data_IF_165257303019
#
_entry.id   IF_165257303019
#
_cell.length_a   1.000
_cell.length_b   1.000
_cell.length_c   1.000
_cell.angle_alpha   90.00
_cell.angle_beta   90.00
_cell.angle_gamma   90.00
#
_symmetry.space_group_name_H-M   'P 1'
#
loop_
_entity.id
_entity.type
_entity.pdbx_description
1 polymer ?
#
# COMPACT_ATOMS: atom_id res chain seq x y z
N UNK A 1 -42.77 37.72 28.19
CA UNK A 1 -41.87 36.84 28.54
C UNK A 1 -40.72 36.92 27.37
N UNK A 2 -39.66 37.02 27.55
CA UNK A 2 -38.51 36.65 26.46
C UNK A 2 -38.17 35.63 26.23
N UNK A 3 -38.11 35.24 25.01
CA UNK A 3 -37.92 33.75 24.82
C UNK A 3 -36.19 33.59 24.96
N UNK A 4 -35.72 33.81 25.62
CA UNK A 4 -34.02 33.65 26.24
C UNK A 4 -33.34 32.73 25.01
N UNK A 5 -33.10 33.14 23.97
CA UNK A 5 -32.54 32.14 23.23
C UNK A 5 -30.97 31.49 24.21
N UNK A 6 -30.98 30.15 23.93
CA UNK A 6 -30.37 29.40 24.88
C UNK A 6 -28.90 29.63 23.93
N UNK A 7 -28.42 30.67 23.12
CA UNK A 7 -27.57 30.36 22.42
C UNK A 7 -26.43 29.31 23.06
N UNK A 8 -26.33 28.00 22.36
CA UNK A 8 -25.52 27.14 22.54
C UNK A 8 -24.13 27.98 21.88
N UNK A 9 -22.97 28.10 22.83
CA UNK A 9 -21.85 28.53 22.28
C UNK A 9 -21.10 28.15 20.60
N UNK A 10 -20.70 28.49 19.70
CA UNK A 10 -20.62 27.85 18.65
C UNK A 10 -19.18 26.93 18.70
N UNK A 11 -19.88 25.49 17.93
CA UNK A 11 -18.75 24.38 18.30
C UNK A 11 -17.70 24.59 17.72
N UNK A 12 -15.95 24.80 18.90
CA UNK A 12 -15.25 25.20 18.49
C UNK A 12 -14.61 24.49 16.96
N UNK A 13 -14.03 25.49 16.08
CA UNK A 13 -13.66 24.55 14.63
C UNK A 13 -12.52 23.70 15.03
N UNK A 14 -12.82 22.58 14.07
CA UNK A 14 -11.46 21.77 13.99
C UNK A 14 -10.05 22.18 14.32
N UNK A 15 -9.42 23.17 13.82
CA UNK A 15 -8.72 24.32 14.20
C UNK A 15 -8.59 24.54 15.21
N UNK A 16 -9.48 25.00 16.18
CA UNK A 16 -9.16 25.59 17.56
C UNK A 16 -8.99 24.09 18.66
N UNK A 17 -9.97 22.98 18.47
CA UNK A 17 -9.79 21.93 18.95
C UNK A 17 -8.15 21.30 18.84
N UNK A 18 -7.66 21.40 17.73
CA UNK A 18 -6.83 20.68 17.24
C UNK A 18 -5.42 21.71 18.32
N UNK A 19 -5.35 22.72 18.00
CA UNK A 19 -4.35 23.44 18.58
C UNK A 19 -4.60 23.66 20.32
N UNK A 20 -6.01 23.08 20.71
CA UNK A 20 -5.74 23.31 22.18
C UNK A 20 -5.77 21.38 22.55
N UNK A 21 -5.39 20.72 21.39
CA UNK A 21 -4.54 19.22 21.59
C UNK A 21 -2.82 18.98 21.66
N UNK A 22 -2.49 20.16 21.70
CA UNK A 22 -0.92 20.20 21.45
C UNK A 22 0.03 19.50 21.15
N UNK A 23 -0.76 18.91 19.61
CA UNK A 23 -0.31 18.34 18.56
C UNK A 23 0.90 18.67 18.18
N UNK A 24 2.22 17.83 17.69
CA UNK A 24 3.39 18.07 17.43
C UNK A 24 3.07 18.76 15.91
N UNK A 25 3.97 19.23 15.54
CA UNK A 25 4.14 20.20 14.40
C UNK A 25 4.83 19.17 12.90
N UNK A 26 4.25 18.03 12.96
CA UNK A 26 5.02 17.30 11.66
C UNK A 26 4.26 17.20 10.31
N UNK A 27 4.29 16.79 9.67
CA UNK A 27 3.81 17.04 8.12
C UNK A 27 2.61 16.17 8.46
N UNK A 28 2.33 14.75 8.93
CA UNK A 28 1.53 13.56 9.07
C UNK A 28 0.24 14.75 9.87
N UNK A 29 0.57 15.84 10.75
CA UNK A 29 -0.31 16.70 11.73
C UNK A 29 -1.16 16.95 10.46
N UNK A 30 -0.16 18.39 9.91
CA UNK A 30 -0.26 19.17 9.42
C UNK A 30 -1.21 18.59 8.12
N UNK A 31 -1.03 17.68 7.19
CA UNK A 31 -2.02 17.25 6.40
C UNK A 31 -3.07 16.79 6.81
N UNK A 32 -3.53 16.10 8.09
CA UNK A 32 -4.51 16.06 8.61
C UNK A 32 -5.51 17.21 9.04
N UNK A 33 -4.76 18.07 9.40
CA UNK A 33 -5.28 19.77 10.02
C UNK A 33 -5.70 20.53 8.85
N UNK A 34 -5.39 20.36 7.26
CA UNK A 34 -5.50 21.16 6.40
C UNK A 34 -6.86 21.05 6.33
N UNK A 35 -7.71 22.35 5.85
CA UNK A 35 -8.90 22.02 5.59
C UNK A 35 -9.21 21.25 4.08
N UNK A 36 -10.38 20.83 4.51
CA UNK A 36 -10.55 20.03 3.01
C UNK A 36 -10.76 21.07 1.91
N UNK A 37 -9.87 20.45 1.19
CA UNK A 37 -9.55 21.49 -0.38
C UNK A 37 -10.81 20.65 -1.17
N UNK A 38 -12.07 21.13 -1.20
CA UNK A 38 -12.93 20.17 -2.12
C UNK A 38 -12.32 20.56 -3.43
N UNK A 39 -11.99 19.44 -4.10
CA UNK A 39 -11.78 18.91 -5.06
C UNK A 39 -12.49 19.41 -6.40
N UNK A 40 -12.56 20.59 -6.68
CA UNK A 40 -14.06 21.21 -7.36
C UNK A 40 -13.99 20.86 -9.08
N UNK A 41 -12.64 19.90 -9.43
CA UNK A 41 -12.44 19.02 -10.52
C UNK A 41 -13.30 17.41 -10.19
N UNK A 42 -13.43 16.79 -9.03
CA UNK A 42 -13.77 16.13 -8.83
C UNK A 42 -15.29 15.69 -8.30
N UNK A 43 -15.68 16.98 -7.30
CA UNK A 43 -16.83 17.34 -7.39
C UNK A 43 -17.58 17.87 -9.31
N UNK A 44 -17.14 18.27 -9.88
CA UNK A 44 -17.64 18.33 -11.17
C UNK A 44 -17.94 17.24 -11.97
N UNK A 45 -16.93 16.12 -11.69
CA UNK A 45 -16.61 14.99 -12.27
C UNK A 45 -17.85 14.04 -12.09
N UNK A 46 -17.95 13.93 -10.24
CA UNK A 46 -19.20 13.58 -9.65
C UNK A 46 -20.55 13.59 -10.14
N UNK A 47 -20.86 15.02 -10.15
CA UNK A 47 -22.17 15.81 -10.57
C UNK A 47 -22.52 15.77 -12.02
N UNK A 48 -21.37 15.70 -12.87
CA UNK A 48 -21.54 15.14 -14.37
C UNK A 48 -22.06 14.28 -15.09
N UNK A 49 -23.50 13.62 -13.93
CA UNK A 49 -23.58 12.41 -13.87
C UNK A 49 -24.49 12.17 -15.55
N UNK A 50 -23.76 11.93 -16.22
CA UNK A 50 -24.47 11.95 -18.04
C UNK A 50 -24.39 10.25 -18.11
N UNK A 51 -25.75 10.19 -18.40
CA UNK A 51 -26.20 8.10 -18.35
C UNK A 51 -25.29 8.01 -19.22
N UNK A 52 -24.82 8.65 -20.72
CA UNK A 52 -24.18 7.76 -21.71
C UNK A 52 -22.57 7.54 -21.62
N UNK A 53 -21.69 7.26 -19.95
CA UNK A 53 -20.49 7.07 -19.52
C UNK A 53 -20.40 5.98 -18.81
N UNK A 54 -21.96 5.55 -18.56
CA UNK A 54 -21.76 4.27 -17.86
C UNK A 54 -21.71 3.40 -18.15
N UNK A 55 -20.16 2.60 -17.91
CA UNK A 55 -19.63 1.02 -18.31
C UNK A 55 -19.89 0.04 -17.76
N UNK A 56 -20.66 -0.98 -18.31
CA UNK A 56 -21.17 -2.71 -17.31
C UNK A 56 -19.85 -3.54 -17.22
N UNK A 57 -19.69 -3.38 -15.80
CA UNK A 57 -18.71 -4.24 -15.74
C UNK A 57 -19.13 -5.63 -15.60
N UNK A 58 -18.68 -6.87 -16.64
CA UNK A 58 -18.98 -8.17 -16.16
C UNK A 58 -18.21 -9.19 -15.56
N UNK A 59 -18.71 -10.15 -14.19
CA UNK A 59 -17.56 -10.86 -14.04
C UNK A 59 -16.70 -11.56 -14.41
N UNK A 60 -15.44 -11.93 -14.91
CA UNK A 60 -14.47 -12.17 -15.75
C UNK A 60 -14.50 -14.14 -15.26
N UNK A 61 -14.72 -14.69 -15.71
CA UNK A 61 -14.89 -15.92 -16.59
C UNK A 61 -13.76 -16.72 -17.01
N UNK A 62 -13.21 -17.64 -16.99
CA UNK A 62 -12.16 -18.87 -17.60
C UNK A 62 -13.02 -20.13 -18.10
N UNK A 63 -13.10 -20.17 -19.32
CA UNK A 63 -13.26 -21.38 -20.16
C UNK A 63 -12.75 -22.29 -19.69
N UNK A 64 -13.25 -23.85 -19.04
CA UNK A 64 -12.29 -24.47 -18.42
C UNK A 64 -11.74 -25.18 -19.89
N UNK A 65 -10.26 -25.71 -20.00
CA UNK A 65 -9.46 -26.21 -20.75
C UNK A 65 -10.27 -27.40 -21.26
N UNK A 66 -10.95 -27.17 -22.32
CA UNK A 66 -11.22 -28.56 -22.98
C UNK A 66 -10.65 -29.22 -23.72
N UNK A 67 -10.30 -29.94 -23.12
CA UNK A 67 -9.24 -31.39 -22.84
C UNK A 67 -10.99 -32.56 -22.74
N UNK A 68 -12.06 -32.29 -22.49
CA UNK A 68 -13.04 -33.80 -22.67
C UNK A 68 -14.43 -32.99 -24.11
N UNK A 69 -14.21 -33.58 -24.91
CA UNK A 69 -15.36 -33.18 -26.10
C UNK A 69 -16.72 -33.45 -25.50
N UNK A 70 -16.78 -33.86 -24.40
CA UNK A 70 -17.94 -34.77 -24.04
C UNK A 70 -18.35 -34.31 -22.72
N UNK A 71 -17.73 -33.40 -21.87
CA UNK A 71 -18.44 -32.79 -20.51
C UNK A 71 -19.17 -31.62 -21.30
N UNK A 72 -20.47 -32.31 -21.60
CA UNK A 72 -21.53 -31.19 -21.43
C UNK A 72 -21.42 -29.71 -20.38
N UNK A 73 -22.09 -28.69 -20.96
CA UNK A 73 -22.22 -27.80 -20.33
C UNK A 73 -21.05 -26.75 -19.18
N UNK A 74 -19.67 -27.21 -19.98
CA UNK A 74 -18.84 -26.56 -18.83
C UNK A 74 -18.88 -25.33 -18.12
N UNK A 75 -19.08 -25.65 -16.45
CA UNK A 75 -19.21 -24.65 -15.70
C UNK A 75 -18.32 -23.84 -16.04
N UNK A 76 -18.41 -22.67 -16.39
CA UNK A 76 -16.99 -21.54 -16.21
C UNK A 76 -16.58 -20.96 -15.23
N UNK A 77 -15.36 -21.80 -14.77
CA UNK A 77 -14.49 -21.20 -13.46
C UNK A 77 -14.44 -19.79 -13.58
N UNK A 78 -14.75 -19.06 -11.97
CA UNK A 78 -14.62 -17.43 -11.46
C UNK A 78 -12.88 -17.58 -11.53
N UNK A 79 -12.54 -16.59 -12.17
CA UNK A 79 -10.96 -16.14 -11.82
C UNK A 79 -11.15 -15.92 -10.10
N UNK A 80 -11.99 -15.04 -9.76
CA UNK A 80 -11.97 -14.63 -8.26
C UNK A 80 -13.49 -14.94 -7.64
N UNK A 81 -12.85 -15.59 -6.32
CA UNK A 81 -14.64 -15.48 -5.81
C UNK A 81 -13.92 -15.01 -4.70
N UNK A 82 -15.60 -13.99 -4.74
CA UNK A 82 -15.47 -12.95 -3.53
C UNK A 82 -15.32 -13.37 -1.73
N UNK A 83 -14.84 -12.95 -1.50
CA UNK A 83 -14.98 -13.26 0.39
C UNK A 83 -15.25 -12.27 1.17
N UNK A 84 -15.75 -12.73 2.73
CA UNK A 84 -15.62 -11.36 3.63
C UNK A 84 -16.72 -10.82 3.69
N UNK A 85 -16.79 -9.30 3.73
CA UNK A 85 -18.10 -8.77 3.62
C UNK A 85 -18.40 -8.32 1.81
N UNK A 86 -17.80 -8.71 0.71
CA UNK A 86 -17.71 -8.92 -0.47
C UNK A 86 -18.74 -10.25 -1.08
N UNK A 87 -18.55 -11.52 -0.48
CA UNK A 87 -19.11 -12.88 -1.14
C UNK A 87 -20.25 -12.87 -1.58
N UNK A 88 -21.57 -12.05 -1.75
CA UNK A 88 -22.34 -10.96 -1.76
C UNK A 88 -22.50 -10.67 -3.17
N UNK A 89 -21.02 -9.95 -3.93
CA UNK A 89 -20.81 -9.74 -4.96
C UNK A 89 -20.68 -10.77 -6.10
N UNK A 90 -20.61 -12.17 -5.79
CA UNK A 90 -20.17 -13.39 -6.77
C UNK A 90 -21.18 -13.04 -7.60
N UNK A 91 -20.96 -13.70 -8.98
CA UNK A 91 -21.01 -13.10 -10.46
C UNK A 91 -22.17 -12.14 -10.51
N UNK A 92 -22.31 -11.24 -9.64
CA UNK A 92 -22.85 -9.62 -10.41
C UNK A 92 -22.07 -8.74 -10.95
N UNK A 93 -23.02 -8.47 -12.08
CA UNK A 93 -22.22 -7.57 -12.87
C UNK A 93 -22.17 -5.97 -12.09
N UNK A 94 -21.51 -5.02 -12.43
CA UNK A 94 -21.46 -3.81 -11.87
C UNK A 94 -21.97 -2.99 -12.85
N UNK A 95 -23.24 -2.52 -12.14
CA UNK A 95 -23.61 -1.33 -13.63
C UNK A 95 -23.15 0.28 -13.18
N UNK A 96 -23.38 0.71 -14.19
CA UNK A 96 -23.30 2.36 -14.32
C UNK A 96 -21.40 2.77 -13.25
N UNK A 97 -20.61 2.03 -14.04
CA UNK A 97 -19.47 2.03 -13.13
C UNK A 97 -18.67 3.26 -13.62
N UNK A 98 -18.44 3.87 -12.86
CA UNK A 98 -17.56 5.26 -13.46
C UNK A 98 -16.26 5.59 -12.87
N UNK A 99 -14.75 5.48 -13.47
CA UNK A 99 -13.42 6.06 -12.95
C UNK A 99 -13.36 7.32 -12.93
N UNK A 100 -13.52 7.69 -11.77
CA UNK A 100 -13.62 9.38 -11.69
C UNK A 100 -12.41 9.77 -11.53
N UNK A 101 -11.38 9.35 -10.43
CA UNK A 101 -9.99 10.14 -10.34
C UNK A 101 -9.03 9.30 -10.52
N UNK A 102 -8.00 9.34 -11.71
CA UNK A 102 -6.89 8.74 -11.82
C UNK A 102 -6.06 8.98 -10.78
N UNK A 103 -5.57 7.93 -9.54
CA UNK A 103 -4.49 7.70 -8.57
C UNK A 103 -3.40 7.01 -8.76
N UNK A 104 -3.25 7.13 -10.14
CA UNK A 104 -1.88 6.62 -9.86
C UNK A 104 -0.88 7.50 -10.48
N UNK A 105 0.41 6.70 -9.68
CA UNK A 105 1.49 8.29 -10.06
C UNK A 105 1.44 8.72 -12.15
N UNK A 106 1.59 9.98 -11.97
CA UNK A 106 1.79 10.61 -13.03
C UNK A 106 2.88 9.76 -13.78
N UNK A 107 4.10 9.14 -13.34
CA UNK A 107 4.86 9.28 -14.58
C UNK A 107 4.95 7.29 -14.97
N UNK A 108 3.79 7.12 -15.03
CA UNK A 108 3.29 5.51 -15.64
C UNK A 108 2.97 5.73 -17.63
N UNK A 109 3.70 4.90 -18.16
CA UNK A 109 3.35 4.74 -19.49
C UNK A 109 2.02 4.29 -19.67
N UNK A 110 1.86 4.75 -20.32
CA UNK A 110 0.45 4.41 -21.35
C UNK A 110 -0.23 2.87 -21.20
N UNK A 111 1.14 2.18 -21.67
CA UNK A 111 0.47 0.92 -21.81
C UNK A 111 0.39 0.35 -19.90
N UNK A 112 1.11 0.83 -19.11
CA UNK A 112 0.76 0.25 -17.81
C UNK A 112 -0.50 0.25 -17.10
N UNK A 113 -0.50 -0.54 -16.17
CA UNK A 113 -1.63 -0.60 -15.23
C UNK A 113 -2.17 0.84 -14.50
N UNK A 114 -3.33 1.34 -14.90
CA UNK A 114 -4.20 1.97 -13.74
C UNK A 114 -4.45 2.05 -12.88
N UNK A 115 -4.44 2.41 -11.74
CA UNK A 115 -5.49 2.66 -10.65
C UNK A 115 -6.73 3.80 -10.31
N UNK A 116 -7.73 4.04 -10.35
CA UNK A 116 -8.75 4.87 -10.54
C UNK A 116 -9.47 4.80 -8.90
N UNK A 117 -10.15 5.91 -8.47
CA UNK A 117 -10.83 5.69 -7.72
C UNK A 117 -12.68 5.98 -8.64
N UNK A 118 -13.45 4.73 -7.85
CA UNK A 118 -14.43 4.68 -9.06
C UNK A 118 -15.59 4.65 -8.17
N UNK A 119 -17.08 4.44 -8.83
CA UNK A 119 -18.32 3.95 -8.14
C UNK A 119 -18.81 3.29 -9.20
N UNK A 120 -20.37 2.46 -8.52
CA UNK A 120 -21.17 1.71 -9.50
C UNK A 120 -21.88 1.09 -8.66
N UNK A 121 -23.07 0.06 -9.27
CA UNK A 121 -24.17 -0.32 -8.47
C UNK A 121 -24.25 -1.54 -8.46
N UNK A 122 -23.98 -2.51 -7.85
CA UNK A 122 -24.36 -4.29 -7.52
C UNK A 122 -25.49 -4.48 -6.98
N UNK A 123 -26.47 -5.01 -7.61
CA UNK A 123 -27.95 -5.46 -6.93
C UNK A 123 -28.49 -4.28 -6.24
N UNK A 124 -28.56 -3.33 -6.42
CA UNK A 124 -29.37 -2.10 -6.51
C UNK A 124 -28.48 -0.95 -5.52
N UNK A 125 -27.46 -1.73 -4.56
CA UNK A 125 -26.47 -1.41 -3.71
C UNK A 125 -25.50 -0.18 -4.20
N UNK A 126 -25.29 0.97 -4.52
CA UNK A 126 -24.28 1.64 -4.76
C UNK A 126 -22.74 0.98 -3.99
N UNK A 127 -21.80 1.47 -4.89
CA UNK A 127 -20.31 0.77 -3.89
C UNK A 127 -19.45 1.90 -4.39
N UNK A 128 -18.41 2.15 -3.60
CA UNK A 128 -17.25 3.04 -3.91
C UNK A 128 -16.32 1.85 -3.68
N UNK A 129 -15.12 1.94 -4.80
CA UNK A 129 -14.02 1.39 -5.28
C UNK A 129 -12.66 1.91 -5.59
N UNK A 130 -11.61 1.23 -5.50
CA UNK A 130 -10.56 1.59 -6.18
C UNK A 130 -10.46 0.56 -7.40
N UNK A 131 -10.16 0.38 -8.58
CA UNK A 131 -10.25 -0.22 -9.74
C UNK A 131 -8.53 -0.11 -10.19
N UNK A 132 -7.77 -1.06 -10.05
CA UNK A 132 -7.03 -1.61 -10.81
C UNK A 132 -7.30 -2.09 -12.47
N UNK A 133 -7.02 -0.98 -13.40
CA UNK A 133 -7.21 -1.56 -14.97
C UNK A 133 -5.89 -1.61 -15.92
N UNK A 134 -6.31 -2.30 -16.52
CA UNK A 134 -5.50 -2.98 -16.89
C UNK A 134 -5.86 -2.97 -19.02
N UNK A 135 -5.14 -2.08 -19.47
CA UNK A 135 -5.40 -2.72 -20.92
C UNK A 135 -5.71 -4.37 -22.19
N UNK A 136 -6.94 -4.41 -22.46
CA UNK A 136 -6.90 -6.34 -22.94
C UNK A 136 -5.83 -6.53 -24.10
N UNK A 137 -5.48 -5.73 -24.78
CA UNK A 137 -4.06 -5.91 -25.58
C UNK A 137 -2.90 -5.97 -25.08
N UNK A 138 -2.65 -5.79 -23.93
CA UNK A 138 -1.45 -5.71 -23.16
C UNK A 138 -1.54 -7.01 -22.65
N UNK A 139 -0.05 -8.23 -23.15
CA UNK A 139 0.08 -9.29 -22.52
C UNK A 139 0.10 -9.02 -20.78
N UNK A 140 -1.11 -9.85 -20.25
CA UNK A 140 -1.73 -9.99 -18.90
C UNK A 140 -0.94 -10.99 -17.82
N UNK A 141 0.61 -11.17 -18.25
CA UNK A 141 1.34 -11.96 -16.49
C UNK A 141 1.40 -11.35 -15.18
N UNK A 142 1.45 -9.52 -15.91
CA UNK A 142 1.53 -8.88 -14.49
C UNK A 142 0.27 -9.08 -13.68
N UNK A 143 -1.03 -9.03 -14.30
CA UNK A 143 -2.31 -9.22 -13.80
C UNK A 143 -2.26 -10.59 -13.28
N UNK A 144 -2.34 -11.46 -14.04
CA UNK A 144 -2.12 -12.77 -13.18
C UNK A 144 -0.89 -13.65 -11.99
N UNK A 145 -0.09 -12.45 -12.18
CA UNK A 145 0.90 -12.68 -11.00
C UNK A 145 0.03 -12.06 -9.81
N UNK A 146 -0.59 -10.74 -10.00
CA UNK A 146 -0.75 -9.89 -8.76
C UNK A 146 -2.33 -10.64 -8.14
N UNK A 147 -3.40 -11.20 -9.10
CA UNK A 147 -4.11 -12.02 -8.91
C UNK A 147 -3.82 -12.64 -8.18
N UNK A 148 -2.49 -13.89 -8.31
CA UNK A 148 -2.21 -15.27 -7.58
C UNK A 148 -1.75 -14.77 -6.49
N UNK A 149 -0.44 -13.25 -6.19
CA UNK A 149 -0.66 -13.29 -4.76
C UNK A 149 -1.50 -12.60 -3.76
N UNK A 150 -3.28 -12.02 -3.72
CA UNK A 150 -4.07 -11.39 -3.98
C UNK A 150 -4.69 -13.19 -2.75
N UNK A 151 -4.75 -14.00 -4.10
CA UNK A 151 -5.26 -15.83 -3.50
C UNK A 151 -4.36 -15.88 -2.15
N UNK A 152 -3.46 -15.91 -2.56
CA UNK A 152 -2.36 -16.27 -1.19
C UNK A 152 -2.29 -15.66 -0.14
N UNK A 153 -2.91 -14.41 -0.34
CA UNK A 153 -2.51 -13.41 1.33
C UNK A 153 -4.86 -13.14 1.28
N UNK A 154 -4.96 -14.12 0.72
CA UNK A 154 -6.82 -13.88 0.95
C UNK A 154 -7.35 -13.47 2.64
N UNK A 155 -6.48 -13.50 3.45
CA UNK A 155 -7.00 -13.94 4.86
C UNK A 155 -6.46 -12.34 5.16
N UNK A 156 -5.52 -11.90 4.72
CA UNK A 156 -5.13 -10.23 5.08
C UNK A 156 -5.85 -9.16 4.34
N UNK A 157 -6.59 -9.57 3.49
CA UNK A 157 -7.91 -8.80 2.44
C UNK A 157 -8.84 -7.83 3.71
N UNK A 158 -8.60 -6.83 3.52
CA UNK A 158 -9.75 -5.90 4.37
C UNK A 158 -8.75 -5.38 5.40
N UNK A 159 -7.92 -6.13 6.00
CA UNK A 159 -7.18 -6.08 7.23
C UNK A 159 -5.79 -4.84 7.34
N UNK A 160 -4.94 -5.67 6.40
CA UNK A 160 -3.53 -5.18 5.46
C UNK A 160 -3.08 -5.24 4.62
N UNK A 161 -4.34 -5.72 3.52
CA UNK A 161 -3.96 -5.38 1.92
C UNK A 161 -5.63 -5.04 1.58
N UNK A 162 -5.80 -4.41 0.25
CA UNK A 162 -6.90 -4.04 -0.28
C UNK A 162 -7.85 -5.29 0.13
N UNK A 163 -9.15 -5.64 0.25
CA UNK A 163 -10.28 -6.30 0.03
C UNK A 163 -10.56 -6.35 -1.36
N UNK A 164 -10.46 -7.27 -2.06
CA UNK A 164 -11.04 -7.66 -3.87
C UNK A 164 -12.85 -8.03 -3.73
N UNK A 165 -13.26 -6.85 -4.36
CA UNK A 165 -14.24 -6.95 -4.61
C UNK A 165 -14.87 -7.82 -5.67
N UNK A 166 -13.68 -8.50 -6.61
CA UNK A 166 -13.84 -8.66 -7.90
C UNK A 166 -13.08 -8.85 -8.95
N UNK A 167 -13.12 -9.61 -9.95
CA UNK A 167 -12.49 -9.20 -11.57
C UNK A 167 -13.24 -9.12 -12.41
N UNK A 168 -13.32 -7.72 -13.16
CA UNK A 168 -14.31 -7.75 -14.08
C UNK A 168 -13.68 -7.08 -15.44
N UNK A 169 -14.88 -7.46 -16.05
CA UNK A 169 -14.21 -6.77 -17.89
C UNK A 169 -14.93 -5.79 -18.48
N UNK A 170 -14.46 -4.92 -18.84
CA UNK A 170 -15.35 -3.98 -19.47
C UNK A 170 -14.89 -3.93 -20.84
N UNK A 171 -15.20 -2.93 -22.24
CA UNK A 171 -14.88 -2.67 -23.29
C UNK A 171 -13.40 -3.15 -23.54
N UNK A 172 -12.10 -2.86 -23.03
CA UNK A 172 -11.26 -2.77 -23.80
C UNK A 172 -9.80 -2.73 -22.47
N UNK A 173 -10.77 -3.42 -21.30
CA UNK A 173 -9.87 -3.30 -19.83
C UNK A 173 -10.61 -4.86 -19.41
N UNK A 174 -9.70 -4.63 -18.63
CA UNK A 174 -9.57 -5.71 -17.32
C UNK A 174 -9.45 -5.12 -15.82
N UNK A 175 -10.38 -5.42 -15.09
CA UNK A 175 -10.57 -4.41 -13.96
C UNK A 175 -10.83 -5.32 -12.93
N UNK A 176 -9.88 -4.69 -12.07
CA UNK A 176 -9.94 -5.24 -10.64
C UNK A 176 -10.52 -4.37 -9.40
N UNK A 177 -10.98 -4.64 -8.61
CA UNK A 177 -11.99 -3.78 -8.08
C UNK A 177 -11.75 -4.00 -6.72
N UNK A 178 -11.60 -3.01 -5.59
CA UNK A 178 -11.03 -3.38 -4.56
C UNK A 178 -11.45 -2.30 -3.78
N UNK A 179 -11.35 -2.49 -1.98
CA UNK A 179 -12.21 -2.04 -1.62
C UNK A 179 -11.32 -0.65 -0.99
N UNK A 180 -11.79 0.25 -0.72
CA UNK A 180 -11.30 1.40 -0.21
C UNK A 180 -10.39 1.30 0.92
N UNK A 181 -9.18 1.77 1.38
CA UNK A 181 -8.21 1.88 2.32
C UNK A 181 -8.98 2.36 3.40
N UNK A 182 -10.13 3.17 3.30
CA UNK A 182 -11.10 3.51 4.67
C UNK A 182 -12.04 4.54 4.07
N UNK A 183 -13.40 4.10 4.52
CA UNK A 183 -14.39 5.28 3.27
C UNK A 183 -14.72 6.41 3.77
N UNK A 184 -13.73 6.97 4.51
CA UNK A 184 -14.11 8.43 5.03
C UNK A 184 -12.98 9.36 4.16
N UNK A 185 -11.33 9.00 4.71
CA UNK A 185 -10.21 9.57 3.98
C UNK A 185 -9.39 8.43 4.56
N UNK A 186 -8.12 8.44 3.79
CA UNK A 186 -6.60 7.99 4.20
C UNK A 186 -5.72 8.23 3.73
N UNK A 187 -4.39 8.31 4.51
CA UNK A 187 -3.40 9.21 4.28
C UNK A 187 -2.03 8.40 3.67
N UNK A 188 -1.22 8.55 2.72
CA UNK A 188 0.08 8.07 2.82
C UNK A 188 0.59 8.15 3.80
N UNK A 189 1.53 6.99 4.10
CA UNK A 189 2.28 6.55 5.06
C UNK A 189 3.72 7.74 5.18
N UNK A 190 4.14 8.07 6.75
CA UNK A 190 4.95 9.20 6.60
C UNK A 190 6.32 8.80 7.78
N UNK A 191 7.69 9.33 8.04
CA UNK A 191 8.66 8.80 8.41
C UNK A 191 8.15 9.59 9.95
N UNK A 192 7.38 10.56 9.71
CA UNK A 192 6.86 11.76 11.01
C UNK A 192 5.53 11.66 11.83
N UNK A 193 4.50 10.24 11.22
CA UNK A 193 3.79 10.11 12.33
C UNK A 193 4.44 9.74 13.34
N UNK A 194 2.76 9.18 13.97
CA UNK A 194 3.21 8.78 15.44
C UNK A 194 3.47 7.40 15.86
N UNK A 195 4.45 6.85 16.53
CA UNK A 195 5.32 5.07 16.67
C UNK A 195 4.17 4.46 17.05
N UNK A 196 2.52 4.74 17.10
CA UNK A 196 1.60 3.91 17.37
C UNK A 196 1.32 3.17 15.78
N UNK A 197 1.52 4.34 14.68
CA UNK A 197 1.03 4.38 13.51
C UNK A 197 2.24 3.62 12.65
N UNK A 198 3.65 3.59 13.01
CA UNK A 198 4.75 3.14 12.43
C UNK A 198 4.57 1.81 12.87
N UNK A 199 4.47 1.53 13.89
CA UNK A 199 4.68 -0.14 14.69
C UNK A 199 2.99 -0.62 14.15
N UNK A 200 2.23 -0.20 13.74
CA UNK A 200 0.75 -0.50 13.01
C UNK A 200 1.31 -1.02 11.42
N UNK A 201 2.09 -0.20 10.63
CA UNK A 201 2.67 -0.51 9.63
C UNK A 201 3.94 -1.81 9.58
N UNK A 202 4.75 -1.94 10.63
CA UNK A 202 5.58 -3.19 10.92
C UNK A 202 4.53 -4.15 11.28
N UNK A 203 3.81 -4.17 11.76
CA UNK A 203 3.05 -5.59 12.11
C UNK A 203 2.27 -5.56 10.40
N UNK A 204 1.84 -5.03 10.02
CA UNK A 204 1.60 -5.15 8.42
C UNK A 204 2.33 -6.14 7.67
N UNK A 205 3.45 -5.69 7.68
CA UNK A 205 4.28 -6.32 7.12
C UNK A 205 4.98 -7.35 7.72
N UNK A 206 5.21 -7.93 8.82
CA UNK A 206 5.49 -9.08 9.29
C UNK A 206 4.03 -10.07 9.01
N UNK A 207 3.30 -9.56 9.11
CA UNK A 207 1.49 -10.65 8.24
C UNK A 207 2.04 -10.62 7.03
N UNK A 208 2.25 -9.78 6.25
CA UNK A 208 2.24 -9.88 4.58
C UNK A 208 3.72 -11.09 4.81
N UNK A 209 4.93 -10.91 5.28
CA UNK A 209 5.93 -12.06 5.26
C UNK A 209 5.60 -13.02 5.91
N UNK A 210 4.73 -13.64 6.78
CA UNK A 210 4.42 -14.71 7.28
C UNK A 210 3.44 -15.20 6.45
N UNK A 211 2.91 -14.83 5.14
CA UNK A 211 2.07 -15.38 4.30
C UNK A 211 3.22 -15.89 3.34
N UNK A 212 4.40 -15.76 3.50
CA UNK A 212 5.63 -15.77 2.57
C UNK A 212 5.99 -14.91 1.27
N UNK A 213 5.05 -13.91 1.54
CA UNK A 213 5.67 -12.55 0.50
C UNK A 213 6.38 -11.37 0.45
N UNK A 214 7.04 -11.60 -0.08
CA UNK A 214 8.15 -10.34 -0.38
C UNK A 214 7.12 -9.31 -0.80
N UNK A 215 7.05 -7.99 -0.39
CA UNK A 215 6.33 -6.86 -1.24
C UNK A 215 7.33 -6.10 -1.83
N UNK A 216 8.28 -6.28 -2.52
CA UNK A 216 9.91 -5.76 -3.27
C UNK A 216 9.63 -4.11 -3.75
N UNK A 217 8.81 -3.59 -3.30
CA UNK A 217 8.78 -1.57 -3.54
C UNK A 217 7.85 -1.20 -2.05
N UNK A 218 8.78 -1.74 -1.06
CA UNK A 218 7.87 -0.66 0.03
C UNK A 218 8.07 0.60 -0.08
N UNK A 219 7.69 1.08 -0.57
CA UNK A 219 7.87 2.60 -0.32
C UNK A 219 6.28 3.57 0.76
N UNK A 220 6.78 4.13 0.96
CA UNK A 220 5.64 5.09 2.19
C UNK A 220 4.34 5.50 1.06
N UNK A 221 4.64 5.83 0.11
CA UNK A 221 3.38 6.05 -0.83
C UNK A 221 2.28 4.70 -0.95
N UNK A 222 3.36 3.31 -0.62
CA UNK A 222 2.01 2.33 -0.90
C UNK A 222 1.60 1.59 0.67
N UNK A 223 1.66 2.80 1.21
CA UNK A 223 1.37 2.40 2.57
C UNK A 223 0.44 3.41 3.21
N UNK A 224 -0.89 2.80 3.46
CA UNK A 224 -2.06 3.75 3.51
C UNK A 224 -2.84 3.49 5.14
N UNK A 225 -2.76 4.55 5.82
CA UNK A 225 -3.19 5.20 6.68
C UNK A 225 -4.62 5.04 7.01
N UNK A 226 -5.58 4.36 6.99
CA UNK A 226 -7.11 4.78 7.09
C UNK A 226 -7.67 5.83 8.55
N UNK A 227 -8.68 6.47 8.15
CA UNK A 227 -9.44 7.17 9.48
C UNK A 227 -9.44 6.62 10.72
N UNK A 228 -9.26 4.96 10.46
CA UNK A 228 -9.89 4.11 11.85
C UNK A 228 -8.34 3.40 12.44
N UNK A 229 -6.88 4.33 11.46
CA UNK A 229 -6.00 3.98 11.86
C UNK A 229 -5.38 2.62 11.17
N UNK A 230 -6.29 1.89 10.94
CA UNK A 230 -5.66 0.30 10.06
C UNK A 230 -4.90 0.82 8.99
N UNK A 231 -3.98 0.24 8.49
CA UNK A 231 -2.72 0.03 7.61
C UNK A 231 -3.28 -0.63 6.81
N UNK A 232 -2.96 -0.40 5.30
CA UNK A 232 -3.43 -1.01 3.99
C UNK A 232 -2.19 -1.01 2.86
N UNK A 233 -1.38 -2.10 3.15
CA UNK A 233 -0.53 -1.85 2.10
C UNK A 233 -1.05 -1.92 0.49
N UNK A 234 -0.45 -2.00 -0.37
CA UNK A 234 -1.17 -1.59 -1.74
C UNK A 234 0.58 -2.16 -2.92
N UNK A 235 0.03 -2.18 -4.44
CA UNK A 235 0.90 -2.24 -5.18
C UNK A 235 2.09 -3.17 -5.10
N UNK A 236 1.34 -4.79 -5.31
CA UNK A 236 2.08 -5.81 -5.37
C UNK A 236 3.06 -6.11 -6.69
N UNK A 237 3.03 -5.28 -7.66
CA UNK A 237 3.47 -5.23 -8.86
C UNK A 237 5.00 -5.81 -9.12
N UNK A 238 5.93 -5.50 -8.25
CA UNK A 238 7.14 -5.89 -7.84
C UNK A 238 7.48 -7.66 -6.89
N UNK A 239 6.38 -7.91 -5.99
CA UNK A 239 6.30 -8.83 -5.38
C UNK A 239 6.85 -10.37 -6.02
N UNK A 240 7.67 -10.84 -4.76
CA UNK A 240 7.99 -12.21 -4.85
C UNK A 240 7.38 -13.07 -3.44
N UNK A 241 7.55 -14.54 -3.90
CA UNK A 241 7.07 -15.28 -2.81
C UNK A 241 7.94 -16.03 -2.44
N UNK A 242 7.89 -16.95 -1.06
CA UNK A 242 9.66 -17.88 -1.00
C UNK A 242 8.79 -19.38 -2.09
N UNK A 243 7.54 -19.57 -2.21
CA UNK A 243 7.22 -20.67 -3.09
C UNK A 243 7.02 -20.10 -4.36
N UNK A 244 7.29 -19.92 -5.07
CA UNK A 244 6.72 -19.59 -6.43
C UNK A 244 6.00 -20.29 -7.32
N UNK A 245 5.30 -19.91 -7.84
CA UNK A 245 4.56 -20.73 -8.90
C UNK A 245 5.05 -20.18 -10.30
N UNK A 246 6.15 -20.78 -11.07
CA UNK A 246 6.66 -20.18 -12.70
C UNK A 246 5.32 -20.36 -13.45
N UNK A 247 4.37 -20.76 -13.43
CA UNK A 247 3.29 -20.85 -14.21
C UNK A 247 2.30 -19.78 -13.76
N UNK A 248 2.38 -19.08 -13.29
CA UNK A 248 1.50 -18.26 -12.53
C UNK A 248 2.45 -16.43 -12.71
N UNK A 249 3.58 -16.74 -13.36
CA UNK A 249 4.76 -15.39 -13.18
C UNK A 249 5.27 -15.30 -11.91
N UNK A 250 5.04 -15.87 -10.72
CA UNK A 250 5.90 -15.28 -9.93
C UNK A 250 6.96 -15.79 -9.21
N UNK A 251 7.89 -14.80 -8.65
CA UNK A 251 8.98 -14.66 -9.14
C UNK A 251 9.52 -15.42 -7.02
N UNK A 252 10.96 -15.76 -7.35
CA UNK A 252 10.87 -16.44 -5.81
C UNK A 252 11.92 -15.68 -4.72
N UNK A 253 11.18 -15.27 -3.86
CA UNK A 253 11.96 -14.58 -2.49
C UNK A 253 12.80 -15.71 -1.72
N UNK A 254 13.93 -15.32 -1.09
CA UNK A 254 14.47 -15.60 -0.56
C UNK A 254 14.28 -15.14 1.52
N UNK A 255 14.81 -15.98 2.24
CA UNK A 255 14.19 -15.54 3.68
C UNK A 255 14.94 -14.33 4.17
N UNK A 256 16.18 -14.21 3.35
CA UNK A 256 17.08 -13.12 3.67
C UNK A 256 16.32 -11.43 3.27
N UNK A 257 16.11 -11.46 2.18
CA UNK A 257 15.16 -10.98 1.36
C UNK A 257 14.02 -10.13 1.81
N UNK A 258 13.00 -11.18 2.38
CA UNK A 258 12.10 -10.66 3.46
C UNK A 258 12.89 -9.85 4.78
N UNK A 259 13.87 -10.40 5.42
CA UNK A 259 14.26 -9.82 6.14
C UNK A 259 14.96 -8.44 5.98
N UNK A 260 15.84 -7.96 4.80
CA UNK A 260 16.25 -6.88 4.72
C UNK A 260 15.21 -6.00 3.89
N UNK A 261 13.84 -6.64 3.55
CA UNK A 261 12.77 -5.44 3.44
C UNK A 261 12.15 -4.90 4.73
N UNK A 262 12.15 -6.10 5.73
CA UNK A 262 11.53 -5.55 7.25
C UNK A 262 12.74 -4.11 7.58
N UNK A 263 13.37 -4.71 7.47
CA UNK A 263 14.88 -3.39 7.81
C UNK A 263 14.90 -2.05 6.85
N UNK A 264 14.54 -2.31 5.73
CA UNK A 264 14.22 -1.41 4.75
C UNK A 264 12.79 -0.63 5.36
N UNK A 265 11.59 -0.85 5.98
CA UNK A 265 10.87 -0.27 6.08
C UNK A 265 11.01 0.05 7.67
N UNK A 266 11.15 -0.63 8.22
CA UNK A 266 11.84 0.25 9.81
C UNK A 266 12.59 1.27 9.40
N UNK A 267 13.92 1.06 8.75
CA UNK A 267 14.85 2.63 8.04
C UNK A 267 13.85 3.86 7.74
N UNK A 268 13.10 3.42 6.68
CA UNK A 268 12.11 4.30 5.42
C UNK A 268 10.96 4.92 6.72
N UNK A 269 10.56 4.01 7.56
CA UNK A 269 9.83 4.56 8.92
C UNK A 269 10.59 5.64 10.06
N UNK A 270 11.48 5.61 10.08
CA UNK A 270 12.44 5.50 11.20
C UNK A 270 11.64 4.92 12.32
N UNK A 271 11.61 4.03 12.16
CA UNK A 271 11.36 3.01 13.29
C UNK A 271 12.00 2.78 14.59
N UNK A 272 11.63 2.94 15.67
CA UNK A 272 13.08 2.66 16.40
C UNK A 272 14.27 3.06 16.66
N UNK A 273 14.54 4.19 16.35
CA UNK A 273 15.44 5.32 15.31
C UNK A 273 16.25 3.94 14.79
N UNK A 274 15.77 3.57 13.28
CA UNK A 274 16.38 2.96 12.62
C UNK A 274 17.61 2.91 11.83
N UNK A 275 17.20 4.65 11.41
CA UNK A 275 18.38 4.93 10.67
C UNK A 275 19.59 5.39 11.31
N UNK A 276 19.79 5.59 12.21
CA UNK A 276 21.11 5.76 13.59
C UNK A 276 21.44 4.63 13.27
N UNK A 277 20.98 3.43 13.47
CA UNK A 277 21.10 1.80 13.82
C UNK A 277 22.10 1.44 12.87
N UNK A 278 20.81 1.76 11.27
CA UNK A 278 21.67 1.30 9.95
C UNK A 278 23.02 1.73 9.85
N UNK A 279 22.75 3.16 10.15
CA UNK A 279 24.51 4.13 9.98
C UNK A 279 25.41 3.76 10.71
N UNK A 280 24.91 3.18 12.11
CA UNK A 280 26.32 2.54 12.98
C UNK A 280 26.78 1.31 12.44
N UNK A 281 25.82 0.91 12.23
CA UNK A 281 25.59 -0.89 11.75
C UNK A 281 26.93 -0.83 10.53
N UNK A 282 26.68 0.26 9.53
CA UNK A 282 27.44 0.88 8.08
C UNK A 282 28.61 0.81 8.76
N UNK A 283 29.03 2.25 9.19
CA UNK A 283 30.44 2.56 9.91
C UNK A 283 31.51 1.34 10.21
N UNK A 284 30.68 0.69 11.51
CA UNK A 284 31.47 -0.20 12.16
C UNK A 284 31.41 -1.45 11.16
N UNK A 285 31.12 -1.67 9.93
CA UNK A 285 31.45 -2.53 8.93
C UNK A 285 32.73 -2.09 7.72
N UNK A 286 32.62 -1.06 7.76
CA UNK A 286 33.33 0.27 7.00
C UNK A 286 34.61 0.43 7.78
N UNK A 287 34.93 0.30 8.87
CA UNK A 287 36.31 0.33 10.03
C UNK A 287 36.45 -0.62 10.03
N UNK A 288 36.13 -1.91 10.28
CA UNK A 288 36.74 -3.56 10.14
C UNK A 288 37.15 -3.54 9.13
N UNK A 289 36.36 -3.31 7.53
CA UNK A 289 37.04 -3.60 6.87
C UNK A 289 38.30 -2.89 6.23
N UNK A 290 38.04 -1.96 6.65
CA UNK A 290 39.64 -0.95 6.39
C UNK A 290 40.90 -1.43 7.01
N UNK A 291 40.20 -1.57 8.52
CA UNK A 291 41.45 -2.54 9.53
C UNK A 291 41.79 -3.61 8.72
N UNK A 292 41.03 -5.01 8.11
CA UNK A 292 41.58 -5.87 7.58
C UNK A 292 42.28 -5.40 6.27
N UNK A 293 41.76 -4.72 5.74
CA UNK A 293 42.20 -4.56 3.90
C UNK A 293 43.73 -4.02 4.74
N UNK A 294 43.82 -3.15 5.51
CA UNK A 294 45.51 -2.70 5.95
C UNK A 294 46.12 -3.78 6.53
N UNK A 295 45.83 -4.89 7.23
CA UNK A 295 46.41 -5.86 7.87
C UNK A 295 46.56 -6.64 7.10
N UNK A 296 46.10 -6.93 5.82
CA UNK A 296 46.35 -7.79 4.74
C UNK A 296 47.41 -7.07 3.69
N UNK A 297 47.17 -5.66 3.47
CA UNK A 297 48.71 -4.75 2.71
C UNK A 297 49.87 -5.15 3.73
N UNK A 298 49.76 -5.38 4.74
CA UNK A 298 51.03 -5.45 5.80
C UNK A 298 51.68 -6.74 6.01
N UNK A 299 50.98 -7.63 5.79
CA UNK A 299 50.68 -8.93 5.27
C UNK A 299 51.53 -9.26 4.12
N UNK A 300 51.24 -8.77 3.02
CA UNK A 300 51.84 -8.80 1.55
C UNK A 300 53.44 -7.91 1.14
N UNK A 301 53.48 -6.68 2.42
CA UNK A 301 55.08 -6.33 2.44
C UNK A 301 55.66 -6.71 2.89
N UNK A 302 55.70 -7.94 4.20
CA UNK A 302 56.47 -8.24 5.20
C UNK A 302 56.54 -9.76 4.86
N UNK A 303 57.31 -9.91 3.81
CA UNK A 303 57.71 -11.76 3.70
C UNK A 303 58.32 -12.10 4.80
N UNK A 304 57.41 -13.28 5.25
CA UNK A 304 58.15 -14.50 5.82
C UNK A 304 57.49 -14.36 7.29
N UNK A 305 57.22 -13.09 7.96
CA UNK A 305 56.37 -13.20 9.91
C UNK A 305 55.29 -12.82 10.15
N UNK A 306 55.02 -11.89 9.79
CA UNK A 306 53.88 -11.30 9.79
C UNK A 306 52.40 -12.10 9.61
N UNK A 307 52.08 -12.10 11.22
CA UNK A 307 50.46 -12.70 11.00
C UNK A 307 49.79 -11.79 11.02
N UNK A 308 48.70 -11.52 10.42
CA UNK A 308 47.66 -10.01 10.34
C UNK A 308 46.93 -10.57 11.63
N UNK A 309 46.51 -9.54 12.37
CA UNK A 309 45.23 -9.48 13.35
C UNK A 309 43.77 -9.15 13.08
N UNK A 310 43.18 -10.03 11.60
CA UNK A 310 42.23 -9.57 11.30
C UNK A 310 40.90 -9.59 12.52
N UNK A 311 40.05 -8.64 12.25
CA UNK A 311 38.83 -8.63 13.08
C UNK A 311 38.13 -9.32 12.52
N UNK A 312 37.22 -10.23 13.47
CA UNK A 312 36.67 -11.38 13.13
C UNK A 312 35.23 -10.79 12.60
N UNK A 313 34.33 -11.14 11.46
CA UNK A 313 33.12 -11.04 11.55
C UNK A 313 32.34 -11.19 12.15
N UNK A 314 31.35 -10.25 13.06
CA UNK A 314 30.25 -10.62 13.71
C UNK A 314 29.19 -11.36 13.61
N UNK A 315 28.71 -12.15 14.34
CA UNK A 315 27.75 -13.01 13.64
C UNK A 315 26.51 -12.78 13.11
N UNK A 316 25.58 -11.70 14.07
CA UNK A 316 24.73 -11.35 13.27
C UNK A 316 25.51 -10.53 12.39
N UNK A 317 26.55 -9.89 11.62
CA UNK A 317 26.20 -9.68 10.63
C UNK A 317 26.49 -10.66 9.25
N UNK A 318 26.72 -11.76 9.64
CA UNK A 318 26.57 -12.77 8.64
C UNK A 318 25.22 -13.13 8.72
N UNK A 319 24.71 -12.86 9.64
CA UNK A 319 22.65 -13.11 9.33
C UNK A 319 22.59 -12.38 8.74
N UNK A 320 22.75 -11.19 8.86
CA UNK A 320 22.32 -9.62 8.65
C UNK A 320 22.80 -8.61 7.92
N UNK A 321 23.58 -8.77 6.98
CA UNK A 321 25.02 -8.42 6.58
C UNK A 321 24.66 -6.77 6.56
N UNK A 322 25.75 -5.65 6.89
CA UNK A 322 25.48 -4.39 6.81
C UNK A 322 24.80 -3.99 5.18
N UNK A 323 24.23 -2.68 5.22
CA UNK A 323 23.57 -1.94 4.04
C UNK A 323 24.00 -0.64 3.95
N UNK A 324 24.68 -0.54 2.86
CA UNK A 324 24.78 1.35 2.74
C UNK A 324 23.58 1.78 2.19
N UNK A 325 23.12 2.28 3.26
CA UNK A 325 21.61 3.05 2.70
C UNK A 325 21.61 3.90 1.49
N UNK A 326 22.63 4.99 1.80
CA UNK A 326 23.12 5.65 0.82
C UNK A 326 23.31 5.74 -0.24
N UNK A 327 23.77 3.90 -1.49
CA UNK A 327 24.01 3.32 -2.67
C UNK A 327 22.55 2.50 -2.75
N UNK A 328 21.67 2.15 -1.80
CA UNK A 328 20.66 0.96 -1.81
C UNK A 328 19.44 2.02 -2.19
N UNK A 329 19.10 1.54 -3.85
CA UNK A 329 17.87 1.85 -3.99
C UNK A 329 16.49 1.93 -3.29
N UNK A 330 15.73 2.81 -3.03
CA UNK A 330 14.59 2.05 -2.43
C UNK A 330 14.16 2.56 -0.55
N UNK A 331 15.99 2.66 -0.17
CA UNK A 331 16.43 2.92 1.33
C UNK A 331 15.94 4.75 1.52
N UNK A 332 16.50 5.25 0.53
CA UNK A 332 16.37 6.83 1.29
C UNK A 332 14.91 6.89 0.58
N UNK A 333 13.97 7.99 1.66
CA UNK A 333 12.75 9.11 1.30
C UNK A 333 13.53 9.63 0.15
N UNK A 334 12.60 9.72 -1.00
CA UNK A 334 13.10 11.04 -2.02
C UNK A 334 12.53 12.21 -1.47
N UNK A 335 13.39 13.00 -1.49
CA UNK A 335 13.56 14.26 -0.80
C UNK A 335 11.81 15.31 -1.48
N UNK A 336 11.69 15.08 -2.51
CA UNK A 336 10.56 15.38 -3.28
C UNK A 336 8.97 14.60 -2.78
N UNK A 337 9.24 13.89 -1.74
CA UNK A 337 8.16 12.75 -1.18
C UNK A 337 7.70 13.89 -0.36
N UNK A 338 6.61 14.07 -0.47
CA UNK A 338 5.33 14.38 0.49
C UNK A 338 4.04 13.20 0.66
N UNK A 339 3.92 13.17 2.06
CA UNK A 339 2.88 12.18 1.87
C UNK A 339 1.05 12.89 1.19
N UNK A 340 0.56 12.22 1.16
CA UNK A 340 -0.71 12.37 0.12
C UNK A 340 -2.16 11.86 1.23
N UNK A 341 -3.22 13.02 0.90
CA UNK A 341 -4.15 12.88 1.80
C UNK A 341 -5.46 12.53 1.22
N UNK A 342 -6.10 11.69 0.97
CA UNK A 342 -6.97 11.11 -0.08
C UNK A 342 -8.60 11.45 1.03
N UNK A 343 -8.88 12.12 0.13
CA UNK A 343 -10.17 12.18 0.96
C UNK A 343 -11.80 11.70 0.16
N UNK A 344 -12.37 10.88 0.74
CA UNK A 344 -13.50 10.51 0.01
C UNK A 344 -14.30 11.53 -0.67
N UNK A 345 -14.47 11.75 -1.81
CA UNK A 345 -15.51 13.43 -2.28
C UNK A 345 -17.03 12.87 -1.83
N UNK A 346 -17.74 11.94 -1.47
CA UNK A 346 -19.00 11.93 -1.35
C UNK A 346 -19.48 12.05 0.75
N UNK A 347 -18.49 12.14 1.48
CA UNK A 347 -18.59 12.80 2.72
C UNK A 347 -18.43 14.21 2.76
N UNK A 348 -19.16 14.32 4.02
CA UNK A 348 -19.36 15.91 4.91
C UNK A 348 -18.33 16.33 5.19
N UNK A 349 -18.02 17.66 5.31
CA UNK A 349 -16.74 18.09 6.10
C UNK A 349 -17.05 17.58 7.27
N UNK A 350 -18.08 17.60 8.44
CA UNK A 350 -18.47 17.17 9.45
C UNK A 350 -17.78 15.80 9.74
N UNK A 351 -18.32 14.91 8.83
CA UNK A 351 -18.06 13.56 8.62
C UNK A 351 -16.61 13.56 8.77
N UNK A 352 -16.22 14.31 7.93
CA UNK A 352 -14.58 14.63 7.53
C UNK A 352 -14.03 14.43 8.83
N UNK A 353 -14.28 16.01 9.48
CA UNK A 353 -13.77 16.41 10.62
C UNK A 353 -13.67 15.12 11.96
N UNK A 354 -15.22 14.79 12.01
CA UNK A 354 -15.36 13.77 13.00
C UNK A 354 -14.20 12.83 12.64
N UNK A 355 -14.30 12.27 11.72
CA UNK A 355 -13.16 11.01 11.62
C UNK A 355 -11.53 11.54 11.59
N UNK A 356 -11.15 12.18 11.61
CA UNK A 356 -9.51 13.20 11.77
C UNK A 356 -9.72 13.10 13.24
N UNK A 357 -11.22 13.41 14.15
CA UNK A 357 -10.89 13.95 15.81
C UNK A 357 -10.70 12.02 16.51
N UNK A 358 -11.27 11.04 15.68
CA UNK A 358 -11.41 9.73 16.13
C UNK A 358 -9.93 9.32 15.87
N UNK A 359 -9.30 9.57 14.75
CA UNK A 359 -8.08 9.06 14.42
C UNK A 359 -7.17 9.45 15.26
N UNK A 360 -7.35 10.67 15.82
CA UNK A 360 -6.08 11.26 16.38
C UNK A 360 -6.34 11.24 18.22
N UNK A 361 -8.23 10.11 18.48
CA UNK A 361 -7.75 10.36 19.49
C UNK A 361 -7.06 8.91 20.15
N UNK A 362 -7.65 7.95 18.62
CA UNK A 362 -6.64 6.57 18.23
C UNK A 362 -5.24 6.45 18.34
N UNK A 363 -4.85 7.47 17.97
CA UNK A 363 -2.64 7.51 18.13
C UNK A 363 -2.19 8.22 19.03
N UNK A 364 -3.30 8.77 19.74
CA UNK A 364 -2.20 9.48 21.32
C UNK A 364 -2.74 8.23 22.43
#
# INVERSE_FOLDING_TARGET
MDPRATGHPPKPTLLQRLVNYGLPHTRFYKLLLEPRQADKELATLLKSRKKKDLECFKPQRVEPPTSNPDAAEGTLAEVWRSNGAWKWTRNLAIRGCRNILNISSPRNNPTTCKTFYGTGTIDDQDLEYVAKSWPRASRLPELVTEISLYKRMRDLGGVYIPGIIGLYTGVDRINMLMELPHPHFWVEASDDMPDVLKKRCITCFEMIHAAGVLHGAPYLHNIFIGGDARVIVTNFEQAKVIEATPALGQQEATPNQLRLEMRQIKYLLNYDNAREIEEQKWLLFKSRKECNEKELELRKSRLGEYWPHFIVQPADEILDPPVDPRKQKGWKIDKTYFPRRYVNPTISNETFASAVDKLIHEIR
#
